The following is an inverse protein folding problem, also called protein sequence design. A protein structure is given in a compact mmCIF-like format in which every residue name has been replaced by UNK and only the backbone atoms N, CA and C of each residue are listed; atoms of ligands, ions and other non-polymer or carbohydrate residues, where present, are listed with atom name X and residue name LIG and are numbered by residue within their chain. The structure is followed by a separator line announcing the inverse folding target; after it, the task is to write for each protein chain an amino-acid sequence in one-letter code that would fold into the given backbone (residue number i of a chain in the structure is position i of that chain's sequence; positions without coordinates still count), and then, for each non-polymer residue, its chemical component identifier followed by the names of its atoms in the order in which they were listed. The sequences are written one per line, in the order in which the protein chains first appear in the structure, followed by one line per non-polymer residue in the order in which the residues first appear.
data_IF_020035904153
#
_entry.id   IF_020035904153
#
_cell.length_a   1.000
_cell.length_b   1.000
_cell.length_c   1.000
_cell.angle_alpha   90.00
_cell.angle_beta   90.00
_cell.angle_gamma   90.00
#
_symmetry.space_group_name_H-M   'P 1'
#
loop_
_entity.id
_entity.type
_entity.pdbx_description
1 polymer ?
#
# COMPACT_ATOMS: atom_id res chain seq x y z
N UNK A 1 98.96 43.62 -32.29
CA UNK A 1 98.93 44.06 -30.87
C UNK A 1 99.58 43.02 -30.21
N UNK A 2 100.96 42.82 -30.82
CA UNK A 2 102.21 41.75 -30.27
C UNK A 2 103.14 42.47 -29.26
N UNK A 3 103.41 43.64 -29.58
CA UNK A 3 104.42 44.55 -28.65
C UNK A 3 104.07 44.87 -27.41
N UNK A 4 102.61 44.96 -26.97
CA UNK A 4 102.19 45.35 -26.03
C UNK A 4 102.26 44.12 -24.44
N UNK A 5 102.35 42.49 -25.37
CA UNK A 5 102.57 41.47 -24.50
C UNK A 5 103.81 41.18 -23.86
N UNK A 6 104.88 41.97 -24.28
CA UNK A 6 106.13 41.64 -24.00
C UNK A 6 106.51 42.31 -22.92
N UNK A 7 105.77 43.89 -22.18
CA UNK A 7 107.02 44.79 -21.51
C UNK A 7 105.27 44.73 -20.37
N UNK A 8 104.38 44.01 -20.40
CA UNK A 8 103.47 44.25 -19.27
C UNK A 8 102.29 42.89 -19.03
N UNK A 9 103.31 41.87 -19.08
CA UNK A 9 102.70 40.70 -18.95
C UNK A 9 102.00 40.04 -18.30
N UNK A 10 101.92 40.58 -16.66
CA UNK A 10 101.64 40.55 -15.43
C UNK A 10 100.13 41.60 -15.49
N UNK A 11 99.94 42.79 -16.33
CA UNK A 11 98.65 43.59 -16.45
C UNK A 11 97.30 42.52 -17.83
N UNK A 12 98.43 42.42 -18.88
CA UNK A 12 97.44 41.25 -19.31
C UNK A 12 96.96 40.30 -19.25
N UNK A 13 97.52 39.41 -18.29
CA UNK A 13 97.26 37.96 -17.58
C UNK A 13 96.04 38.81 -16.71
N UNK A 14 95.91 39.97 -16.29
CA UNK A 14 95.27 40.18 -14.80
C UNK A 14 93.81 40.38 -15.90
N UNK A 15 93.90 41.48 -17.10
CA UNK A 15 92.82 41.77 -18.02
C UNK A 15 92.28 40.41 -18.64
N UNK A 16 92.63 39.45 -18.92
CA UNK A 16 92.63 38.04 -18.89
C UNK A 16 91.59 37.14 -18.24
N UNK A 17 92.15 37.43 -16.62
CA UNK A 17 91.48 36.75 -15.67
C UNK A 17 89.87 37.64 -15.16
N UNK A 18 90.15 39.00 -15.35
CA UNK A 18 88.80 39.99 -15.44
C UNK A 18 87.79 39.61 -16.33
N UNK A 19 88.58 39.44 -17.36
CA UNK A 19 87.63 39.19 -18.61
C UNK A 19 86.95 37.56 -18.10
N UNK A 20 87.54 36.95 -17.71
CA UNK A 20 86.84 35.16 -17.78
C UNK A 20 85.96 35.29 -16.45
N UNK A 21 86.65 36.42 -15.62
CA UNK A 21 85.69 36.10 -14.61
C UNK A 21 84.27 37.05 -14.89
N UNK A 22 83.88 38.03 -15.37
CA UNK A 22 82.79 38.81 -16.16
C UNK A 22 82.35 38.17 -16.90
N UNK A 23 82.95 37.19 -18.20
CA UNK A 23 82.28 35.88 -18.84
C UNK A 23 81.54 35.02 -18.28
N UNK A 24 82.16 34.46 -17.10
CA UNK A 24 81.94 33.33 -15.88
C UNK A 24 80.66 34.25 -15.70
N UNK A 25 80.81 35.35 -14.64
CA UNK A 25 79.67 35.99 -14.34
C UNK A 25 78.43 36.18 -15.18
N UNK A 26 78.27 36.59 -16.54
CA UNK A 26 77.86 36.83 -17.16
C UNK A 26 76.55 35.70 -18.02
N UNK A 27 77.51 34.58 -17.58
CA UNK A 27 77.00 33.09 -17.82
C UNK A 27 76.20 32.82 -16.83
N UNK A 28 76.95 32.86 -15.60
CA UNK A 28 75.53 32.68 -14.33
C UNK A 28 74.52 33.69 -14.30
N UNK A 29 74.96 34.75 -15.00
CA UNK A 29 73.03 35.66 -14.60
C UNK A 29 72.35 35.51 -15.95
N UNK A 30 73.33 34.72 -17.10
CA UNK A 30 72.18 33.85 -18.33
C UNK A 30 71.31 32.87 -17.69
N UNK A 31 72.47 31.95 -16.81
CA UNK A 31 71.39 30.98 -16.65
C UNK A 31 70.98 31.07 -15.72
N UNK A 32 70.54 31.98 -14.81
CA UNK A 32 69.34 32.53 -13.70
C UNK A 32 68.35 33.14 -14.53
N UNK A 33 68.63 34.18 -15.63
CA UNK A 33 67.82 34.52 -16.53
C UNK A 33 67.24 33.31 -17.29
N UNK A 34 67.41 32.45 -17.61
CA UNK A 34 66.87 31.30 -18.16
C UNK A 34 65.89 30.52 -17.39
N UNK A 35 66.38 30.28 -15.88
CA UNK A 35 65.81 29.85 -14.59
C UNK A 35 64.32 30.54 -14.55
N UNK A 36 64.43 32.09 -14.40
CA UNK A 36 63.56 32.98 -14.15
C UNK A 36 62.63 32.87 -15.12
N UNK A 37 62.61 32.89 -16.05
CA UNK A 37 62.16 32.60 -17.29
C UNK A 37 60.82 31.58 -17.33
N UNK A 38 61.58 30.31 -16.86
CA UNK A 38 61.06 28.95 -17.08
C UNK A 38 60.01 29.21 -15.41
N UNK A 39 60.16 29.64 -14.10
CA UNK A 39 59.49 29.87 -13.52
C UNK A 39 58.63 30.78 -13.40
N UNK A 40 58.94 31.81 -14.18
CA UNK A 40 57.25 32.61 -14.63
C UNK A 40 56.15 31.85 -15.52
N UNK A 41 57.36 31.37 -16.59
CA UNK A 41 56.10 30.32 -17.16
C UNK A 41 55.14 29.49 -16.71
N UNK A 42 55.76 28.53 -15.80
CA UNK A 42 55.53 27.77 -14.72
C UNK A 42 54.27 28.17 -14.22
N UNK A 43 54.49 29.73 -13.58
CA UNK A 43 53.43 30.31 -12.16
C UNK A 43 52.31 30.35 -13.65
N UNK A 44 52.78 31.44 -14.53
CA UNK A 44 51.72 31.29 -15.85
C UNK A 44 50.62 30.59 -16.15
N UNK A 45 51.52 29.02 -16.07
CA UNK A 45 50.62 28.17 -16.54
C UNK A 45 49.17 27.51 -15.25
N UNK A 46 50.20 27.56 -14.24
CA UNK A 46 49.40 27.49 -12.83
C UNK A 46 48.64 28.33 -12.24
N UNK A 47 48.16 29.60 -12.90
CA UNK A 47 47.24 30.19 -12.58
C UNK A 47 46.45 30.13 -13.65
N UNK A 48 46.39 29.94 -14.89
CA UNK A 48 45.54 29.66 -15.80
C UNK A 48 44.81 28.74 -15.41
N UNK A 49 45.56 27.62 -15.16
CA UNK A 49 44.58 26.30 -14.41
C UNK A 49 43.65 26.38 -13.45
N UNK A 50 44.57 27.39 -12.11
CA UNK A 50 43.82 27.70 -10.99
C UNK A 50 42.12 28.57 -11.31
N UNK A 51 42.78 29.59 -12.25
CA UNK A 51 41.33 30.50 -12.71
C UNK A 51 40.09 29.64 -13.50
N UNK A 52 40.49 28.82 -14.26
CA UNK A 52 39.77 27.45 -14.71
C UNK A 52 39.27 26.90 -14.11
N UNK A 53 39.65 26.51 -12.99
CA UNK A 53 39.44 25.83 -11.87
C UNK A 53 38.36 26.58 -10.84
N UNK A 54 38.55 27.79 -10.89
CA UNK A 54 37.71 28.66 -10.05
C UNK A 54 36.50 28.83 -10.84
N UNK A 55 36.46 29.14 -12.42
CA UNK A 55 35.23 29.29 -12.97
C UNK A 55 34.14 28.22 -13.07
N UNK A 56 35.07 27.11 -13.30
CA UNK A 56 34.35 25.68 -13.00
C UNK A 56 33.21 25.87 -11.88
N UNK A 57 34.24 25.69 -10.28
CA UNK A 57 33.32 25.45 -9.31
C UNK A 57 32.35 26.39 -8.79
N UNK A 58 32.98 27.64 -9.62
CA UNK A 58 32.08 29.05 -9.27
C UNK A 58 30.14 28.56 -10.23
N UNK A 59 30.55 28.10 -11.42
CA UNK A 59 29.43 27.83 -12.64
C UNK A 59 28.80 26.58 -11.96
N UNK A 60 29.23 25.78 -11.28
CA UNK A 60 28.81 24.46 -10.08
C UNK A 60 28.06 24.78 -9.33
N UNK A 61 28.65 26.01 -8.56
CA UNK A 61 27.74 26.23 -7.75
C UNK A 61 26.67 27.08 -7.84
N UNK A 62 26.54 28.00 -8.50
CA UNK A 62 25.51 28.49 -9.75
C UNK A 62 24.66 27.50 -9.94
N UNK A 63 24.59 26.56 -10.64
CA UNK A 63 23.92 25.70 -11.35
C UNK A 63 23.23 24.70 -9.71
N UNK A 64 24.06 24.15 -8.73
CA UNK A 64 23.61 23.69 -7.93
C UNK A 64 22.85 24.80 -6.58
N UNK A 65 22.57 25.87 -6.50
CA UNK A 65 21.89 26.98 -6.30
C UNK A 65 20.56 26.96 -7.30
N UNK A 66 20.69 27.16 -8.15
CA UNK A 66 19.37 27.59 -9.24
C UNK A 66 18.61 25.94 -8.93
N UNK A 67 19.35 24.72 -9.17
CA UNK A 67 18.52 23.13 -8.67
C UNK A 67 18.26 23.66 -6.91
N UNK A 68 18.94 23.78 -6.30
CA UNK A 68 17.95 24.07 -4.83
C UNK A 68 17.05 24.97 -4.66
N UNK A 69 17.01 25.78 -5.32
CA UNK A 69 15.70 27.45 -5.30
C UNK A 69 14.45 26.90 -5.82
N UNK A 70 14.85 25.91 -7.15
CA UNK A 70 13.36 25.20 -8.16
C UNK A 70 13.14 24.44 -6.88
N UNK A 71 14.00 23.13 -6.52
CA UNK A 71 13.40 22.47 -5.11
C UNK A 71 12.48 23.05 -4.43
N UNK A 72 13.19 24.13 -3.54
CA UNK A 72 12.03 24.48 -2.84
C UNK A 72 11.22 25.85 -2.92
N UNK A 73 11.11 26.02 -4.42
CA UNK A 73 9.86 26.70 -4.71
C UNK A 73 9.06 25.41 -5.28
N UNK A 74 9.21 24.15 -5.87
CA UNK A 74 8.25 23.28 -5.25
C UNK A 74 7.48 22.62 -4.14
N UNK A 75 8.50 22.77 -2.84
CA UNK A 75 8.32 22.62 -1.95
C UNK A 75 7.05 22.92 -1.18
N UNK A 76 7.75 24.75 -1.26
CA UNK A 76 6.71 25.66 -0.57
C UNK A 76 5.05 25.12 -1.54
N UNK A 77 5.50 25.53 -2.77
CA UNK A 77 4.01 25.08 -3.79
C UNK A 77 2.86 23.49 -3.33
N UNK A 78 3.82 22.86 -2.82
CA UNK A 78 3.30 21.69 -2.24
C UNK A 78 2.81 21.51 -1.20
N UNK A 79 3.28 22.39 -0.23
CA UNK A 79 3.13 23.55 1.39
C UNK A 79 1.51 23.74 1.20
N UNK A 80 1.54 24.86 0.69
CA UNK A 80 0.45 26.04 0.23
C UNK A 80 -0.52 24.70 -0.17
N UNK A 81 -0.48 23.53 -1.33
CA UNK A 81 -1.41 23.04 -1.72
C UNK A 81 -2.11 22.44 -0.32
N UNK A 82 -1.39 22.19 0.13
CA UNK A 82 -1.58 20.87 1.29
C UNK A 82 -2.44 21.91 2.42
N UNK A 83 -1.66 23.16 2.94
CA UNK A 83 -1.88 24.22 3.71
C UNK A 83 -3.72 24.91 2.93
N UNK A 84 -3.86 24.72 2.00
CA UNK A 84 -5.17 25.47 0.88
C UNK A 84 -6.01 23.98 1.24
N UNK A 85 -5.87 22.74 1.38
CA UNK A 85 -6.44 21.68 1.85
C UNK A 85 -7.59 21.59 2.74
N UNK A 86 -6.35 21.31 3.56
CA UNK A 86 -6.70 21.17 4.87
C UNK A 86 -7.65 22.84 5.55
N UNK A 87 -7.36 23.51 4.78
CA UNK A 87 -8.46 24.94 5.22
C UNK A 87 -10.19 24.96 4.65
N UNK A 88 -9.76 23.76 3.11
CA UNK A 88 -11.19 23.58 2.63
C UNK A 88 -11.68 23.12 3.44
N UNK A 89 -11.16 21.81 3.86
CA UNK A 89 -11.64 20.20 4.56
C UNK A 89 -12.00 21.03 6.05
N UNK A 90 -11.19 21.71 6.85
CA UNK A 90 -11.85 22.43 8.03
C UNK A 90 -12.99 22.95 7.73
N UNK A 91 -13.38 23.77 6.67
CA UNK A 91 -14.66 24.58 5.73
C UNK A 91 -15.89 23.44 6.02
N UNK A 92 -15.40 22.42 5.34
CA UNK A 92 -16.08 21.35 4.83
C UNK A 92 -16.76 21.01 6.48
N UNK A 93 -15.81 20.27 7.37
CA UNK A 93 -16.12 19.68 8.37
C UNK A 93 -17.05 20.89 9.33
N UNK A 94 -16.84 22.22 9.61
CA UNK A 94 -17.95 22.96 9.80
C UNK A 94 -19.44 22.59 9.29
N UNK A 95 -19.26 22.84 8.33
CA UNK A 95 -20.46 23.05 7.09
C UNK A 95 -21.41 21.57 7.58
N UNK A 96 -20.65 20.32 7.70
CA UNK A 96 -21.40 18.99 7.78
C UNK A 96 -22.30 18.67 8.71
N UNK A 97 -21.15 19.31 10.12
CA UNK A 97 -21.99 19.10 11.30
C UNK A 97 -21.81 17.71 12.17
N UNK A 98 -20.81 16.92 11.41
CA UNK A 98 -20.15 16.08 12.06
C UNK A 98 -19.13 16.26 13.32
N UNK A 99 -19.28 15.42 14.32
CA UNK A 99 -18.95 15.72 15.37
C UNK A 99 -17.31 14.38 15.15
N UNK A 100 -15.87 15.13 15.58
CA UNK A 100 -15.04 14.51 15.32
C UNK A 100 -15.24 13.16 16.69
N UNK A 101 -14.26 12.14 16.36
CA UNK A 101 -14.03 11.05 17.27
C UNK A 101 -12.84 11.48 17.84
N UNK A 102 -13.35 11.74 19.52
CA UNK A 102 -12.52 12.22 20.62
C UNK A 102 -12.13 11.08 21.39
N UNK A 103 -10.41 10.94 20.95
CA UNK A 103 -9.42 9.72 20.88
C UNK A 103 -9.43 9.82 22.74
N UNK A 104 -9.26 11.32 23.03
CA UNK A 104 -9.17 11.10 25.25
C UNK A 104 -10.05 10.64 25.03
N UNK A 105 -11.10 10.27 25.10
CA UNK A 105 -12.47 9.62 25.83
C UNK A 105 -12.06 7.95 26.11
N UNK A 106 -12.66 7.27 26.94
CA UNK A 106 -12.58 5.62 27.22
C UNK A 106 -13.02 5.41 26.23
N UNK A 107 -12.63 3.92 25.80
CA UNK A 107 -12.83 3.43 24.81
C UNK A 107 -14.13 3.05 24.69
N UNK A 108 -14.88 2.56 25.59
CA UNK A 108 -16.03 2.07 25.77
C UNK A 108 -17.16 3.47 25.19
N UNK A 109 -16.87 4.48 25.18
CA UNK A 109 -17.77 6.06 25.51
C UNK A 109 -17.14 6.37 23.72
N UNK A 110 -15.92 5.70 23.09
CA UNK A 110 -15.22 5.95 21.88
C UNK A 110 -16.37 5.01 21.36
N UNK A 111 -16.27 3.91 21.62
CA UNK A 111 -16.93 2.77 20.60
C UNK A 111 -18.96 3.86 20.15
N UNK A 112 -19.34 3.96 21.46
CA UNK A 112 -20.59 4.32 20.87
C UNK A 112 -20.42 5.72 20.60
N UNK A 113 -19.56 6.71 20.47
CA UNK A 113 -19.77 7.30 19.47
C UNK A 113 -19.82 7.24 17.67
N UNK A 114 -20.51 8.01 17.35
CA UNK A 114 -20.59 7.94 15.74
C UNK A 114 -20.19 9.01 14.72
N UNK A 115 -19.24 9.07 14.68
CA UNK A 115 -18.65 9.82 13.68
C UNK A 115 -18.28 9.97 12.03
N UNK A 116 -19.67 8.89 12.08
CA UNK A 116 -19.43 9.56 10.01
C UNK A 116 -21.13 9.60 9.96
N UNK A 117 -21.95 10.03 10.75
CA UNK A 117 -23.12 10.77 10.63
C UNK A 117 -24.13 11.22 11.67
N UNK A 118 -24.27 12.71 10.92
CA UNK A 118 -25.31 13.43 11.37
C UNK A 118 -26.87 12.47 12.33
N UNK A 119 -27.20 13.11 13.04
CA UNK A 119 -28.92 13.04 13.00
C UNK A 119 -29.14 13.06 11.88
N UNK A 120 -29.38 14.33 11.70
CA UNK A 120 -30.14 14.74 10.11
C UNK A 120 -30.48 13.63 9.10
N UNK A 121 -28.78 13.44 9.22
CA UNK A 121 -28.70 12.12 7.99
C UNK A 121 -29.04 10.87 8.12
N UNK A 122 -29.32 10.44 9.65
CA UNK A 122 -30.18 9.05 9.87
C UNK A 122 -31.62 9.73 9.72
N UNK A 123 -31.95 10.78 10.43
CA UNK A 123 -33.63 10.37 9.76
C UNK A 123 -33.45 10.30 8.49
N UNK A 124 -33.57 11.07 7.16
CA UNK A 124 -33.54 11.19 6.64
C UNK A 124 -32.74 9.80 5.56
N UNK A 125 -32.08 8.90 6.24
CA UNK A 125 -31.92 7.95 5.80
C UNK A 125 -33.22 6.84 6.06
N UNK A 126 -33.39 6.98 7.12
CA UNK A 126 -34.16 6.05 7.58
C UNK A 126 -36.16 6.66 6.89
N UNK A 127 -36.15 7.22 6.80
CA UNK A 127 -37.13 8.02 5.49
C UNK A 127 -37.24 7.54 4.38
N UNK A 128 -36.19 7.33 4.17
CA UNK A 128 -35.82 7.07 2.36
C UNK A 128 -36.12 5.51 2.67
N UNK A 129 -35.53 4.49 3.46
CA UNK A 129 -35.30 3.30 3.76
C UNK A 129 -37.22 2.64 3.93
N UNK A 130 -38.11 3.50 4.80
CA UNK A 130 -39.21 3.18 4.94
C UNK A 130 -39.88 3.82 3.74
N UNK A 131 -39.53 4.31 2.54
CA UNK A 131 -40.26 4.81 1.18
C UNK A 131 -40.09 3.77 0.23
N UNK A 132 -38.72 3.26 0.48
CA UNK A 132 -38.34 1.72 -0.57
C UNK A 132 -38.76 0.89 -0.02
N UNK A 133 -39.41 0.44 1.31
CA UNK A 133 -40.32 -0.56 1.67
C UNK A 133 -41.56 0.00 1.15
N UNK A 134 -42.01 0.89 1.13
CA UNK A 134 -43.25 1.01 0.42
C UNK A 134 -43.43 0.61 -0.92
N UNK A 135 -42.56 0.73 -1.68
CA UNK A 135 -42.56 0.40 -3.08
C UNK A 135 -41.63 -0.87 -3.19
N UNK A 136 -41.37 -1.80 -2.66
CA UNK A 136 -41.21 -3.03 -2.37
C UNK A 136 -41.92 -3.57 -2.03
N UNK A 137 -42.83 -3.18 -1.01
CA UNK A 137 -44.65 -3.89 -0.68
C UNK A 137 -45.12 -3.90 -1.69
N UNK A 138 -45.30 -2.88 -2.32
CA UNK A 138 -46.40 -2.90 -3.68
C UNK A 138 -45.92 -3.80 -4.92
N UNK A 139 -44.47 -3.58 -5.02
CA UNK A 139 -44.08 -4.28 -6.14
C UNK A 139 -44.26 -5.95 -6.03
N UNK A 140 -44.51 -6.37 -4.52
CA UNK A 140 -44.54 -7.94 -4.23
C UNK A 140 -45.92 -8.50 -4.45
N UNK A 141 -46.57 -7.35 -3.59
CA UNK A 141 -48.47 -7.24 -3.72
C UNK A 141 -48.94 -7.17 -5.38
N UNK A 142 -48.28 -7.22 -5.82
CA UNK A 142 -48.50 -6.85 -7.83
C UNK A 142 -48.03 -8.30 -8.32
N UNK A 143 -46.71 -8.51 -7.90
CA UNK A 143 -45.85 -9.93 -8.21
C UNK A 143 -46.48 -11.32 -7.51
N UNK A 144 -47.49 -11.21 -6.51
CA UNK A 144 -48.21 -12.32 -5.84
C UNK A 144 -48.08 -13.65 -6.59
N UNK A 145 -48.02 -13.87 -7.60
CA UNK A 145 -48.30 -14.99 -8.45
C UNK A 145 -47.13 -15.29 -8.74
N UNK A 146 -46.21 -14.79 -9.07
CA UNK A 146 -44.57 -14.93 -9.06
C UNK A 146 -43.39 -15.48 -7.85
N UNK A 147 -44.09 -14.63 -6.48
CA UNK A 147 -43.45 -14.86 -5.39
C UNK A 147 -44.20 -16.79 -5.20
N UNK A 148 -45.54 -16.71 -5.01
CA UNK A 148 -45.71 -18.02 -5.23
C UNK A 148 -45.29 -19.23 -6.18
N UNK A 149 -44.94 -18.89 -7.34
CA UNK A 149 -44.10 -19.82 -8.14
C UNK A 149 -42.82 -20.10 -7.16
N UNK A 150 -42.02 -18.96 -7.41
CA UNK A 150 -40.76 -19.51 -6.81
C UNK A 150 -40.63 -19.89 -5.58
N UNK A 151 -41.48 -19.65 -4.87
CA UNK A 151 -41.69 -20.41 -3.38
C UNK A 151 -41.49 -21.70 -3.62
N UNK A 152 -42.06 -22.27 -4.61
CA UNK A 152 -42.93 -23.66 -4.84
C UNK A 152 -41.36 -24.41 -5.36
N UNK A 153 -41.24 -23.80 -6.51
CA UNK A 153 -39.40 -23.90 -7.23
C UNK A 153 -38.73 -24.09 -6.18
N UNK A 154 -38.51 -23.69 -4.95
CA UNK A 154 -37.31 -23.42 -4.29
C UNK A 154 -37.48 -24.82 -3.54
N UNK A 155 -38.91 -24.68 -3.10
CA UNK A 155 -38.79 -25.80 -1.96
C UNK A 155 -38.87 -27.09 -2.77
N UNK A 156 -39.14 -27.04 -4.04
CA UNK A 156 -39.15 -28.34 -4.73
C UNK A 156 -37.64 -28.29 -5.71
N UNK A 157 -36.76 -28.09 -5.84
CA UNK A 157 -35.66 -27.62 -6.26
C UNK A 157 -35.46 -29.12 -7.15
N UNK A 158 -35.09 -30.59 -6.49
CA UNK A 158 -34.78 -31.67 -7.26
C UNK A 158 -35.76 -32.06 -8.65
N UNK A 159 -37.49 -31.39 -8.43
CA UNK A 159 -38.40 -31.82 -9.24
C UNK A 159 -38.04 -30.88 -10.81
N UNK A 160 -36.92 -29.35 -10.62
CA UNK A 160 -36.56 -28.85 -11.86
C UNK A 160 -35.23 -28.97 -12.06
N UNK A 161 -34.26 -29.72 -11.06
CA UNK A 161 -32.83 -29.40 -11.70
C UNK A 161 -33.35 -30.34 -13.05
N UNK A 162 -34.07 -31.60 -13.64
CA UNK A 162 -33.97 -32.42 -14.64
C UNK A 162 -34.76 -31.50 -16.06
N UNK A 163 -35.16 -30.60 -15.74
CA UNK A 163 -36.09 -29.88 -16.81
C UNK A 163 -35.22 -28.73 -17.87
N UNK A 164 -35.76 -28.47 -18.66
CA UNK A 164 -35.02 -27.58 -19.98
C UNK A 164 -34.59 -25.99 -19.11
N UNK A 165 -33.67 -25.80 -18.63
CA UNK A 165 -33.76 -24.05 -17.99
C UNK A 165 -34.06 -24.48 -16.15
N UNK A 166 -34.06 -25.71 -15.48
CA UNK A 166 -33.91 -26.12 -14.07
C UNK A 166 -33.50 -24.92 -13.33
N UNK A 167 -32.09 -25.44 -13.70
CA UNK A 167 -30.84 -24.49 -12.88
C UNK A 167 -31.21 -22.70 -13.14
N UNK A 168 -31.63 -22.12 -13.78
CA UNK A 168 -32.28 -21.18 -14.02
C UNK A 168 -33.27 -20.40 -13.22
N UNK A 169 -34.35 -21.43 -13.39
CA UNK A 169 -35.56 -21.14 -12.46
C UNK A 169 -35.13 -21.12 -11.00
N UNK A 170 -34.32 -22.08 -10.32
CA UNK A 170 -33.84 -21.96 -9.11
C UNK A 170 -33.11 -20.33 -8.99
N UNK A 171 -31.99 -20.06 -9.77
CA UNK A 171 -31.94 -19.28 -9.15
C UNK A 171 -32.34 -18.08 -9.15
N UNK A 172 -33.35 -18.47 -10.34
CA UNK A 172 -34.30 -16.81 -10.14
C UNK A 172 -35.56 -16.97 -9.12
N UNK A 173 -35.96 -18.16 -8.45
CA UNK A 173 -36.30 -18.46 -7.31
C UNK A 173 -36.23 -17.80 -6.00
N UNK A 174 -34.64 -18.32 -6.05
CA UNK A 174 -33.92 -17.59 -4.82
C UNK A 174 -33.86 -15.61 -5.07
N UNK A 175 -33.99 -15.39 -6.15
CA UNK A 175 -33.51 -13.77 -6.27
C UNK A 175 -34.89 -13.42 -5.63
N UNK A 176 -36.00 -14.10 -6.25
CA UNK A 176 -37.52 -13.60 -5.54
C UNK A 176 -37.87 -13.67 -3.96
N UNK A 177 -37.03 -14.61 -3.83
CA UNK A 177 -37.06 -15.14 -2.45
C UNK A 177 -36.10 -14.17 -1.23
N UNK A 178 -35.21 -13.92 -1.72
CA UNK A 178 -33.83 -12.91 -1.45
C UNK A 178 -34.58 -11.27 -1.56
N UNK A 179 -35.20 -10.92 -2.61
CA UNK A 179 -35.90 -10.24 -2.64
C UNK A 179 -37.45 -9.56 -1.83
N UNK A 180 -37.78 -10.67 -1.16
CA UNK A 180 -39.11 -10.79 -0.28
C UNK A 180 -38.09 -10.60 0.99
N UNK A 181 -37.06 -11.63 1.38
CA UNK A 181 -36.70 -12.20 2.52
C UNK A 181 -34.91 -11.26 2.52
N UNK A 182 -35.11 -10.06 2.48
CA UNK A 182 -33.43 -9.43 2.48
C UNK A 182 -32.15 -9.85 3.04
N UNK A 183 -32.62 -10.26 4.38
CA UNK A 183 -31.67 -11.44 5.56
C UNK A 183 -31.82 -12.49 5.97
N UNK A 184 -31.21 -13.34 5.57
CA UNK A 184 -31.34 -15.10 5.43
C UNK A 184 -30.19 -15.16 6.52
N UNK A 185 -30.35 -15.55 7.87
CA UNK A 185 -29.00 -16.25 8.77
C UNK A 185 -29.10 -17.93 8.67
N UNK A 186 -28.32 -18.58 8.38
CA UNK A 186 -27.76 -20.15 8.36
C UNK A 186 -26.45 -20.28 9.10
N UNK A 187 -26.31 -21.29 9.49
CA UNK A 187 -24.90 -22.01 9.48
C UNK A 187 -23.99 -22.44 8.59
N UNK A 188 -22.62 -22.85 8.79
CA UNK A 188 -22.25 -23.20 7.70
C UNK A 188 -22.83 -25.07 6.91
N UNK A 189 -22.83 -25.81 7.99
CA UNK A 189 -23.71 -26.97 7.89
C UNK A 189 -25.14 -27.48 7.10
N UNK A 190 -25.65 -26.30 7.19
CA UNK A 190 -27.26 -25.95 6.75
C UNK A 190 -27.05 -25.07 5.28
N UNK A 191 -26.34 -24.09 5.31
CA UNK A 191 -25.77 -23.58 4.05
C UNK A 191 -25.68 -23.96 3.15
N UNK A 192 -24.56 -25.34 3.11
CA UNK A 192 -24.23 -26.49 1.68
C UNK A 192 -25.53 -27.64 0.99
N UNK A 193 -26.61 -27.57 2.31
CA UNK A 193 -27.48 -28.26 1.50
C UNK A 193 -28.60 -27.06 1.03
N UNK A 194 -28.91 -25.95 1.76
CA UNK A 194 -29.74 -25.38 1.35
C UNK A 194 -29.50 -24.37 -0.56
N UNK A 195 -28.17 -24.03 -0.48
CA UNK A 195 -27.24 -23.74 -1.23
C UNK A 195 -26.88 -24.37 -2.14
N UNK A 196 -27.18 -25.92 -2.46
CA UNK A 196 -26.21 -26.96 -2.78
C UNK A 196 -26.66 -27.31 -4.76
N UNK A 197 -27.73 -26.64 -5.00
CA UNK A 197 -28.27 -25.80 -6.48
C UNK A 197 -28.18 -24.68 -7.03
N UNK A 198 -27.16 -23.99 -6.27
CA UNK A 198 -26.74 -22.74 -6.78
C UNK A 198 -25.38 -22.59 -7.24
N UNK A 199 -24.83 -21.77 -8.34
CA UNK A 199 -24.11 -21.73 -9.16
C UNK A 199 -23.34 -20.48 -7.72
N UNK A 200 -21.86 -20.60 -9.03
CA UNK A 200 -21.17 -19.30 -8.34
C UNK A 200 -21.30 -18.35 -8.46
N UNK A 201 -21.48 -17.13 -7.59
CA UNK A 201 -21.82 -15.83 -7.82
C UNK A 201 -23.10 -15.81 -7.57
N UNK A 202 -23.94 -16.84 -6.94
CA UNK A 202 -25.22 -16.47 -6.81
C UNK A 202 -25.99 -16.04 -6.21
N UNK A 203 -24.95 -15.38 -4.48
CA UNK A 203 -25.16 -14.62 -3.52
C UNK A 203 -24.58 -13.53 -3.59
N UNK A 204 -25.50 -12.36 -3.25
CA UNK A 204 -24.88 -10.85 -3.30
C UNK A 204 -23.74 -10.84 -2.21
N UNK A 205 -24.14 -10.71 -1.35
CA UNK A 205 -23.57 -10.36 0.09
C UNK A 205 -23.52 -11.57 1.02
N UNK A 206 -22.16 -12.02 1.33
CA UNK A 206 -22.25 -12.89 2.53
C UNK A 206 -21.41 -12.30 3.82
N UNK A 207 -22.02 -12.64 5.44
CA UNK A 207 -21.71 -12.02 6.09
C UNK A 207 -21.02 -13.41 7.30
N UNK A 208 -20.47 -13.57 7.55
CA UNK A 208 -19.28 -14.39 8.58
C UNK A 208 -19.70 -13.78 9.61
N UNK A 209 -20.28 -14.66 10.85
CA UNK A 209 -19.69 -14.00 12.30
C UNK A 209 -18.93 -15.23 12.52
N UNK A 210 -18.31 -15.12 13.64
CA UNK A 210 -17.56 -15.74 14.57
C UNK A 210 -16.25 -16.19 13.58
N UNK A 211 -16.00 -15.78 12.82
CA UNK A 211 -15.03 -16.92 12.01
C UNK A 211 -13.75 -16.87 12.17
N UNK A 212 -12.94 -16.48 13.21
CA UNK A 212 -11.96 -17.04 14.15
C UNK A 212 -12.24 -18.56 14.65
N UNK A 213 -13.32 -19.02 15.04
CA UNK A 213 -13.92 -20.14 15.08
C UNK A 213 -14.41 -21.05 13.92
N UNK A 214 -14.54 -20.39 12.90
CA UNK A 214 -14.99 -21.33 11.95
C UNK A 214 -13.79 -22.15 10.66
N UNK A 215 -14.23 -23.37 10.42
CA UNK A 215 -12.94 -23.88 9.34
C UNK A 215 -13.30 -23.45 8.15
N UNK A 216 -12.07 -22.89 7.13
CA UNK A 216 -12.07 -22.90 6.08
C UNK A 216 -12.62 -23.47 5.70
N UNK A 217 -12.79 -25.06 5.30
CA UNK A 217 -13.10 -25.70 4.99
C UNK A 217 -14.71 -25.55 4.83
N UNK A 218 -15.42 -25.49 6.26
CA UNK A 218 -16.45 -25.36 6.15
C UNK A 218 -17.41 -24.17 5.60
N UNK A 219 -16.54 -22.97 5.72
CA UNK A 219 -16.82 -21.43 4.91
C UNK A 219 -16.46 -21.28 3.19
N UNK A 220 -15.82 -22.36 3.04
CA UNK A 220 -15.33 -22.20 1.16
C UNK A 220 -16.63 -22.37 0.76
N UNK A 221 -17.06 -22.92 0.43
CA UNK A 221 -18.39 -23.12 0.41
C UNK A 221 -19.71 -22.29 0.17
N UNK A 222 -19.64 -20.95 0.84
CA UNK A 222 -20.67 -20.11 0.97
C UNK A 222 -19.43 -19.20 0.63
N UNK A 223 -18.41 -18.93 0.50
CA UNK A 223 -17.63 -17.84 -0.13
C UNK A 223 -17.71 -17.72 -1.78
N UNK A 224 -17.64 -19.12 -2.11
CA UNK A 224 -17.46 -19.71 -3.65
C UNK A 224 -19.21 -19.55 -4.43
N UNK A 225 -19.94 -19.30 -3.93
CA UNK A 225 -21.27 -18.88 -4.23
C UNK A 225 -21.48 -17.05 -4.12
N UNK A 226 -20.42 -16.50 -3.19
CA UNK A 226 -20.95 -14.92 -2.93
C UNK A 226 -19.76 -13.69 -3.51
N UNK A 227 -20.50 -13.26 -4.01
CA UNK A 227 -20.15 -11.99 -4.71
C UNK A 227 -19.03 -11.27 -4.04
N UNK A 228 -19.47 -10.99 -2.70
CA UNK A 228 -19.28 -9.98 -1.78
C UNK A 228 -19.19 -10.67 -0.44
N UNK A 229 -18.21 -10.88 0.43
CA UNK A 229 -17.80 -11.81 1.52
C UNK A 229 -17.09 -10.83 2.39
N UNK A 230 -18.40 -10.58 3.77
CA UNK A 230 -17.63 -9.74 5.18
C UNK A 230 -17.47 -10.56 7.03
N UNK A 231 -16.00 -10.56 6.52
CA UNK A 231 -15.80 -11.53 7.82
C UNK A 231 -15.68 -10.70 9.26
N UNK A 232 -16.36 -11.14 10.00
CA UNK A 232 -16.17 -10.46 11.52
C UNK A 232 -15.98 -11.93 12.30
N UNK A 233 -15.01 -11.52 13.43
CA UNK A 233 -14.46 -12.63 14.28
C UNK A 233 -13.36 -11.82 14.97
N UNK A 234 -13.14 -12.39 16.39
CA UNK A 234 -12.62 -12.24 17.69
C UNK A 234 -11.33 -13.34 17.56
N UNK A 235 -10.14 -12.90 17.27
CA UNK A 235 -8.66 -13.84 17.04
C UNK A 235 -8.06 -14.06 18.53
N UNK A 236 -9.14 -13.40 19.59
CA UNK A 236 -8.23 -13.48 20.59
C UNK A 236 -9.84 -14.55 21.72
N UNK A 237 -10.44 -14.93 20.56
CA UNK A 237 -11.68 -16.18 20.87
C UNK A 237 -11.12 -17.24 21.03
N UNK A 238 -11.65 -18.30 21.18
CA UNK A 238 -11.82 -20.01 21.20
C UNK A 238 -11.54 -20.20 19.74
N UNK A 239 -10.51 -21.19 19.69
CA UNK A 239 -10.02 -21.65 18.00
C UNK A 239 -11.01 -22.68 17.62
N UNK A 240 -10.95 -22.58 16.62
CA UNK A 240 -12.07 -23.41 15.95
C UNK A 240 -11.86 -25.09 16.39
N UNK A 241 -12.68 -25.27 16.38
CA UNK A 241 -13.08 -27.20 17.00
C UNK A 241 -12.75 -28.17 16.57
N UNK A 242 -11.54 -28.88 15.64
CA UNK A 242 -11.52 -29.95 15.15
C UNK A 242 -10.99 -31.19 15.58
N UNK A 243 -11.45 -32.04 15.32
CA UNK A 243 -11.62 -33.63 15.66
C UNK A 243 -10.48 -34.40 15.29
N UNK A 244 -10.18 -33.55 14.09
CA UNK A 244 -8.81 -34.43 13.35
C UNK A 244 -7.41 -34.08 14.00
N UNK A 245 -6.57 -34.88 14.24
CA UNK A 245 -5.50 -34.83 14.80
C UNK A 245 -3.96 -33.97 14.17
N UNK A 246 -3.56 -33.08 14.39
CA UNK A 246 -2.45 -32.23 13.75
C UNK A 246 -1.72 -33.23 12.37
N UNK A 247 -1.28 -34.34 13.02
CA UNK A 247 -0.24 -35.37 11.88
C UNK A 247 -1.52 -35.62 10.91
N UNK A 248 -2.53 -35.62 10.91
CA UNK A 248 -3.52 -36.29 9.90
C UNK A 248 -3.62 -35.05 8.79
N UNK A 249 -3.86 -33.80 9.59
CA UNK A 249 -4.06 -32.35 8.23
C UNK A 249 -2.13 -32.48 7.44
N UNK A 250 -1.58 -32.33 8.12
CA UNK A 250 -0.10 -32.29 7.73
C UNK A 250 0.18 -33.17 6.56
N UNK A 251 -0.34 -34.71 7.02
CA UNK A 251 -0.53 -35.96 6.06
C UNK A 251 -1.32 -35.54 4.98
N UNK A 252 -2.51 -34.84 4.81
CA UNK A 252 -3.25 -34.44 3.91
C UNK A 252 -2.94 -33.64 3.00
N UNK A 253 -2.36 -32.46 3.23
CA UNK A 253 -1.59 -31.14 3.20
C UNK A 253 -0.41 -31.79 2.09
N UNK A 254 0.47 -32.86 2.58
CA UNK A 254 1.49 -33.03 1.86
C UNK A 254 0.98 -33.75 0.48
N UNK A 255 0.28 -34.96 0.89
CA UNK A 255 -0.30 -35.74 -0.19
C UNK A 255 -1.38 -34.72 -1.58
N UNK A 256 -1.95 -33.88 -1.07
CA UNK A 256 -2.86 -33.12 -2.10
C UNK A 256 -2.07 -31.43 -1.99
N UNK A 257 -0.35 -31.46 -2.20
CA UNK A 257 0.13 -30.59 -1.97
C UNK A 257 -0.52 -28.95 -1.58
N UNK A 258 -1.24 -28.80 -0.70
CA UNK A 258 -2.15 -27.55 -0.42
C UNK A 258 -0.80 -27.22 1.07
N UNK A 259 -0.77 -26.08 0.87
CA UNK A 259 -0.26 -24.70 2.03
C UNK A 259 -0.92 -25.03 3.22
N UNK A 260 -0.08 -25.45 4.47
CA UNK A 260 -0.02 -25.28 5.93
C UNK A 260 -1.39 -24.31 6.36
N UNK A 261 -1.10 -22.75 5.87
CA UNK A 261 -2.01 -21.48 5.80
C UNK A 261 -3.42 -21.98 5.81
N UNK A 262 -3.93 -23.28 4.72
CA UNK A 262 -5.35 -23.65 4.58
C UNK A 262 -5.55 -24.71 5.47
N UNK A 263 -4.40 -25.51 5.29
CA UNK A 263 -5.00 -27.11 5.87
C UNK A 263 -3.93 -26.94 7.50
N UNK A 264 -4.15 -26.42 8.57
CA UNK A 264 -3.66 -26.28 9.80
C UNK A 264 -4.67 -26.51 10.94
N UNK A 265 -4.52 -26.95 12.25
CA UNK A 265 -4.89 -27.03 13.53
C UNK A 265 -5.51 -24.93 13.60
N UNK A 266 -4.44 -24.54 13.25
CA UNK A 266 -4.61 -22.83 13.59
C UNK A 266 -5.55 -22.02 12.17
N UNK A 267 -5.70 -22.67 11.42
CA UNK A 267 -6.25 -22.53 10.31
C UNK A 267 -8.07 -21.85 10.72
N UNK A 268 -8.24 -20.32 10.45
CA UNK A 268 -9.95 -20.33 10.22
C UNK A 268 -9.99 -19.45 8.98
N UNK A 269 -11.52 -19.50 8.96
CA UNK A 269 -12.05 -18.34 8.02
C UNK A 269 -11.10 -17.10 7.64
N UNK A 270 -11.19 -16.61 9.39
CA UNK A 270 -10.89 -15.03 9.55
C UNK A 270 -9.30 -15.28 9.18
N UNK A 271 -8.17 -16.10 9.29
CA UNK A 271 -6.95 -16.08 9.00
C UNK A 271 -7.10 -16.17 7.08
N UNK A 272 -7.51 -16.96 6.75
CA UNK A 272 -7.60 -16.99 5.00
C UNK A 272 -7.87 -15.62 4.74
N UNK A 273 -9.43 -14.95 5.20
CA UNK A 273 -9.32 -13.69 4.92
C UNK A 273 -8.31 -12.32 5.12
N UNK A 274 -7.66 -13.06 6.06
CA UNK A 274 -6.66 -11.55 6.36
C UNK A 274 -5.27 -11.81 5.56
N UNK A 275 -5.26 -12.81 5.38
CA UNK A 275 -3.95 -13.37 3.73
C UNK A 275 -4.11 -12.48 2.66
N UNK A 276 -5.25 -12.42 2.70
CA UNK A 276 -5.76 -11.97 1.24
C UNK A 276 -6.76 -10.84 1.04
N UNK A 277 -7.08 -10.07 2.09
CA UNK A 277 -7.39 -8.65 2.28
C UNK A 277 -6.36 -7.53 1.51
N UNK A 278 -7.34 -6.58 0.72
CA UNK A 278 -6.53 -5.53 0.32
C UNK A 278 -6.38 -4.77 1.90
N UNK A 279 -7.27 -4.61 2.33
CA UNK A 279 -7.09 -3.42 3.80
C UNK A 279 -7.27 -4.55 4.62
N UNK A 280 -7.11 -3.92 5.89
CA UNK A 280 -6.67 -4.37 7.38
C UNK A 280 -5.76 -5.46 7.73
N UNK A 281 -4.67 -5.73 7.64
CA UNK A 281 -4.14 -6.84 8.28
C UNK A 281 -2.71 -6.14 8.33
N UNK A 282 -2.11 -6.32 9.14
CA UNK A 282 -0.36 -6.15 9.78
C UNK A 282 -0.28 -7.07 10.71
N UNK A 283 0.38 -8.31 10.48
CA UNK A 283 0.54 -9.00 11.87
C UNK A 283 2.29 -8.92 11.93
N UNK A 284 2.47 -7.50 12.86
CA UNK A 284 3.88 -7.77 13.94
C UNK A 284 4.11 -8.99 14.64
N UNK A 285 4.93 -9.71 13.86
CA UNK A 285 5.95 -10.49 15.26
C UNK A 285 7.18 -10.15 15.79
N UNK A 286 6.51 -9.87 17.47
CA UNK A 286 7.83 -9.66 18.06
C UNK A 286 6.94 -9.77 19.45
N UNK A 287 8.30 -10.26 20.71
CA UNK A 287 7.55 -10.41 21.88
C UNK A 287 6.90 -9.47 22.89
N UNK A 288 6.11 -10.20 23.57
CA UNK A 288 5.51 -9.29 24.48
C UNK A 288 5.51 -7.75 24.95
N UNK A 289 5.45 -7.14 24.30
CA UNK A 289 5.42 -5.30 25.09
C UNK A 289 4.91 -4.26 23.54
N UNK A 290 3.66 -4.27 23.31
CA UNK A 290 2.98 -3.63 22.40
C UNK A 290 2.63 -2.26 22.93
N UNK A 291 3.39 -1.34 22.37
CA UNK A 291 2.68 0.44 21.89
C UNK A 291 2.13 0.42 20.78
N UNK A 292 1.04 -0.01 20.76
CA UNK A 292 0.51 0.17 19.40
C UNK A 292 0.01 1.74 18.75
N UNK A 293 0.45 2.03 18.01
CA UNK A 293 -0.01 2.76 16.94
C UNK A 293 -1.74 1.93 16.34
N UNK A 294 -2.59 1.85 16.46
CA UNK A 294 -3.84 0.87 15.89
C UNK A 294 -3.43 0.03 16.86
N UNK A 295 -4.87 0.21 17.78
CA UNK A 295 -5.22 -0.79 18.60
C UNK A 295 -6.11 -1.86 18.30
N UNK A 296 -5.61 -3.41 18.13
CA UNK A 296 -6.76 -4.39 18.30
C UNK A 296 -7.51 -4.35 19.19
N UNK A 297 -9.09 -4.36 20.02
CA UNK A 297 -9.35 -5.01 20.41
C UNK A 297 -11.11 -5.15 19.31
N UNK A 298 -12.06 -5.97 19.53
CA UNK A 298 -13.29 -6.07 19.28
C UNK A 298 -13.90 -6.15 18.13
N UNK A 299 -14.16 -6.78 17.00
CA UNK A 299 -14.88 -6.48 15.90
C UNK A 299 -14.52 -5.86 14.32
N UNK A 300 -13.47 -6.41 13.89
CA UNK A 300 -13.09 -5.60 12.73
C UNK A 300 -14.55 -6.33 11.41
N UNK A 301 -14.92 -5.33 11.42
CA UNK A 301 -16.25 -5.52 10.18
C UNK A 301 -15.26 -5.16 8.27
N UNK A 302 -15.10 -6.22 7.98
CA UNK A 302 -13.66 -6.48 6.86
C UNK A 302 -14.55 -6.94 5.59
N UNK A 303 -14.42 -6.51 4.12
CA UNK A 303 -15.04 -6.30 3.15
C UNK A 303 -13.98 -6.97 2.56
N UNK A 304 -14.50 -7.66 1.74
CA UNK A 304 -13.47 -8.16 0.75
C UNK A 304 -14.51 -8.50 -0.44
N UNK A 305 -13.67 -8.09 -1.67
CA UNK A 305 -14.37 -8.56 -2.82
C UNK A 305 -13.10 -9.43 -3.84
N UNK A 306 -13.90 -11.15 -4.08
CA UNK A 306 -12.76 -12.26 -4.42
C UNK A 306 -13.69 -12.28 -5.68
N UNK A 307 -12.57 -12.47 -6.60
CA UNK A 307 -12.64 -13.56 -7.44
C UNK A 307 -11.69 -15.11 -7.76
N UNK A 308 -11.78 -15.84 -7.29
CA UNK A 308 -11.17 -17.31 -7.35
C UNK A 308 -11.61 -18.07 -8.24
N UNK A 309 -10.31 -17.86 -9.08
CA UNK A 309 -10.44 -18.84 -10.23
C UNK A 309 -9.76 -20.10 -10.18
N UNK A 310 -10.54 -21.29 -9.35
CA UNK A 310 -10.30 -22.32 -8.77
C UNK A 310 -9.73 -22.62 -10.50
N UNK A 311 -8.28 -23.28 -10.98
CA UNK A 311 -7.87 -24.12 -11.79
C UNK A 311 -7.79 -25.57 -11.33
N UNK A 312 -8.62 -26.25 -11.41
CA UNK A 312 -8.52 -27.59 -10.84
C UNK A 312 -7.75 -28.15 -12.30
N UNK A 313 -5.95 -28.16 -12.53
CA UNK A 313 -5.91 -28.47 -13.62
C UNK A 313 -6.05 -30.14 -13.20
N UNK A 314 -6.43 -31.27 -13.99
CA UNK A 314 -6.77 -32.43 -14.14
C UNK A 314 -5.03 -33.20 -14.40
#
# INVERSE_FOLDING_TARGET
MWLQKIFNKAKVEQYFKDLNNANDHLNDLSKQKTKWLNDRRRLENRLRENVAKSEYVQKQTQDTRANFDRWMIKQQNGFKKVEREIVLLEKLKYQSGIKEPDFSQSYDELQKSNPWFTVKFRKLQSELFISALKVRKQFLYENRRNLKAARNIWNRQSEYLGKENGQQLISESWNWLNFTIPVVSTTFASFGRMFKNLNEDSIGNLFIDEAGQALPQASVGAIFRSKKVMVVGDPSQIKPVMTLGSNVLTLIGRHYEVDEKFVSADASTQTIVDATSQYGFQKMRMNGLAYPFGYTDARTIRCLRFQMKFRMRG
#
